data_IF_962739414293
#
_entry.id   IF_962739414293
#
_cell.length_a   1.000
_cell.length_b   1.000
_cell.length_c   1.000
_cell.angle_alpha   90.00
_cell.angle_beta   90.00
_cell.angle_gamma   90.00
#
_symmetry.space_group_name_H-M   'P 1'
#
loop_
_entity.id
_entity.type
_entity.pdbx_description
1 polymer ?
#
# COMPACT_ATOMS: atom_id res chain seq x y z
N UNK A 1 32.73 -51.93 21.82
CA UNK A 1 32.20 -51.17 20.86
C UNK A 1 32.48 -50.08 21.34
N UNK A 2 33.44 -49.07 20.65
CA UNK A 2 34.12 -48.40 20.65
C UNK A 2 33.46 -46.47 19.60
N UNK A 3 32.58 -45.91 20.45
CA UNK A 3 31.80 -44.71 19.90
C UNK A 3 33.04 -43.67 19.24
N UNK A 4 33.41 -43.39 18.10
CA UNK A 4 34.17 -42.42 17.60
C UNK A 4 33.13 -41.14 17.48
N UNK A 5 33.36 -40.60 18.89
CA UNK A 5 32.32 -39.34 18.87
C UNK A 5 33.41 -37.93 18.43
N UNK A 6 33.23 -38.11 16.57
CA UNK A 6 33.77 -37.13 16.00
C UNK A 6 33.16 -35.59 16.75
N UNK A 7 33.63 -34.97 17.42
CA UNK A 7 33.13 -33.84 17.45
C UNK A 7 33.56 -32.82 16.28
N UNK A 8 32.82 -31.46 16.35
CA UNK A 8 32.52 -30.65 15.20
C UNK A 8 34.20 -29.36 15.56
N UNK A 9 35.12 -29.37 14.58
CA UNK A 9 36.27 -28.59 14.99
C UNK A 9 35.13 -27.13 15.30
N UNK A 10 36.09 -26.48 15.96
CA UNK A 10 36.16 -24.61 15.71
C UNK A 10 35.91 -24.39 14.13
N UNK A 11 36.86 -24.47 13.50
CA UNK A 11 36.88 -23.98 12.44
C UNK A 11 35.77 -24.22 11.56
N UNK A 12 35.05 -25.61 11.41
CA UNK A 12 33.79 -26.34 10.72
C UNK A 12 33.04 -24.81 10.81
N UNK A 13 32.59 -24.83 12.79
CA UNK A 13 31.30 -23.89 13.00
C UNK A 13 31.75 -22.30 12.50
N UNK A 14 33.32 -22.02 12.73
CA UNK A 14 33.74 -20.25 11.98
C UNK A 14 33.35 -20.26 10.98
N UNK A 15 33.89 -21.08 9.90
CA UNK A 15 33.49 -21.04 8.60
C UNK A 15 31.66 -21.14 7.99
N UNK A 16 31.15 -21.83 8.81
CA UNK A 16 30.09 -22.40 8.81
C UNK A 16 29.08 -21.08 9.14
N UNK A 17 29.70 -20.10 9.98
CA UNK A 17 29.20 -19.03 10.54
C UNK A 17 28.84 -17.65 9.58
N UNK A 18 30.30 -17.64 9.33
CA UNK A 18 30.66 -16.73 7.87
C UNK A 18 29.94 -16.57 6.72
N UNK A 19 30.06 -17.76 6.41
CA UNK A 19 29.22 -17.90 5.09
C UNK A 19 27.76 -17.64 5.61
N UNK A 20 27.00 -18.12 6.50
CA UNK A 20 25.68 -17.42 6.69
C UNK A 20 25.74 -15.98 6.80
N UNK A 21 26.61 -15.64 7.94
CA UNK A 21 26.72 -13.81 7.65
C UNK A 21 26.66 -12.97 6.68
N UNK A 22 27.14 -13.76 5.91
CA UNK A 22 27.26 -12.73 4.44
C UNK A 22 26.38 -13.22 3.33
N UNK A 23 25.67 -14.30 3.36
CA UNK A 23 23.98 -14.42 2.64
C UNK A 23 23.02 -13.90 3.32
N UNK A 24 23.03 -13.90 4.71
CA UNK A 24 22.05 -13.18 5.84
C UNK A 24 21.81 -11.59 5.46
N UNK A 25 23.31 -11.10 5.00
CA UNK A 25 22.89 -9.43 4.60
C UNK A 25 22.60 -9.06 3.01
N UNK A 26 22.84 -9.81 2.27
CA UNK A 26 22.46 -10.16 0.84
C UNK A 26 20.86 -10.26 0.42
N UNK A 27 20.07 -11.59 1.76
CA UNK A 27 19.20 -11.77 1.62
C UNK A 27 18.37 -10.46 2.25
N UNK A 28 18.54 -9.19 2.96
CA UNK A 28 17.77 -8.92 3.55
C UNK A 28 17.92 -8.15 2.57
N UNK A 29 18.48 -7.05 1.72
CA UNK A 29 18.62 -6.00 1.13
C UNK A 29 17.82 -6.73 -0.35
N UNK A 30 18.05 -7.79 -0.63
CA UNK A 30 16.83 -8.57 -1.77
C UNK A 30 15.45 -8.49 -0.98
N UNK A 31 15.18 -9.09 -0.05
CA UNK A 31 14.19 -9.38 0.42
C UNK A 31 12.72 -7.85 0.69
N UNK A 32 13.86 -6.91 1.07
CA UNK A 32 13.00 -5.82 1.46
C UNK A 32 12.14 -5.31 0.33
N UNK A 33 13.00 -5.07 -0.79
CA UNK A 33 12.36 -4.63 -2.53
C UNK A 33 11.45 -5.51 -2.23
N UNK A 34 11.12 -6.94 -2.90
CA UNK A 34 10.09 -7.69 -3.21
C UNK A 34 9.24 -7.55 -2.37
N UNK A 35 8.97 -7.54 -0.86
CA UNK A 35 7.97 -7.53 -0.12
C UNK A 35 6.93 -5.72 0.07
N UNK A 36 7.93 -4.70 -0.43
CA UNK A 36 7.65 -3.44 -1.05
C UNK A 36 6.60 -3.59 -1.88
N UNK A 37 7.25 -4.36 -3.11
CA UNK A 37 6.55 -4.62 -4.57
C UNK A 37 4.90 -5.58 -4.44
N UNK A 38 5.31 -6.69 -3.34
CA UNK A 38 3.61 -7.20 -3.21
C UNK A 38 2.59 -6.57 -2.41
N UNK A 39 3.09 -5.54 -1.20
CA UNK A 39 2.32 -5.02 -0.64
C UNK A 39 1.79 -3.80 -1.58
N UNK A 40 2.40 -3.16 -2.65
CA UNK A 40 1.86 -1.99 -3.53
C UNK A 40 1.44 -2.83 -4.53
N UNK A 41 1.07 -3.49 -5.05
CA UNK A 41 0.30 -4.64 -5.99
C UNK A 41 -1.03 -4.57 -5.21
N UNK A 42 -0.98 -5.07 -3.59
CA UNK A 42 -2.49 -5.04 -3.25
C UNK A 42 -2.70 -3.57 -2.55
N UNK A 43 -1.80 -2.94 -2.31
CA UNK A 43 -2.31 -1.43 -2.01
C UNK A 43 -3.42 -0.81 -3.45
N UNK A 44 -2.16 -0.90 -4.85
CA UNK A 44 -3.43 -0.61 -6.18
C UNK A 44 -4.76 -1.44 -6.30
N UNK A 45 -4.63 -2.87 -5.84
CA UNK A 45 -6.04 -3.60 -5.77
C UNK A 45 -7.34 -2.55 -4.74
N UNK A 46 -6.67 -2.65 -3.81
CA UNK A 46 -7.49 -1.74 -2.99
C UNK A 46 -7.60 -0.18 -3.33
N UNK A 47 -6.91 0.79 -3.53
CA UNK A 47 -7.24 1.46 -4.59
C UNK A 47 -8.26 1.49 -5.69
N UNK A 48 -8.07 0.65 -6.66
CA UNK A 48 -9.36 0.25 -7.36
C UNK A 48 -10.46 -0.27 -6.75
N UNK A 49 -10.90 -0.72 -5.57
CA UNK A 49 -11.94 -1.35 -5.34
C UNK A 49 -12.23 0.16 -4.49
N UNK A 50 -11.56 0.85 -4.12
CA UNK A 50 -12.02 2.27 -3.42
C UNK A 50 -12.41 3.20 -4.45
N UNK A 51 -12.10 3.70 -5.36
CA UNK A 51 -12.72 3.98 -7.02
C UNK A 51 -13.70 3.57 -7.24
N UNK A 52 -14.13 2.38 -7.31
CA UNK A 52 -15.28 1.46 -8.23
C UNK A 52 -16.46 1.87 -6.94
N UNK A 53 -16.41 1.90 -5.63
CA UNK A 53 -16.95 2.19 -4.69
C UNK A 53 -17.88 3.60 -5.01
N UNK A 54 -16.43 4.61 -5.06
CA UNK A 54 -16.78 6.55 -5.24
C UNK A 54 -17.70 6.44 -6.51
N UNK A 55 -17.49 5.75 -7.39
CA UNK A 55 -18.06 5.62 -8.64
C UNK A 55 -19.52 5.09 -8.64
N UNK A 56 -20.00 4.04 -7.90
CA UNK A 56 -21.31 3.30 -7.53
C UNK A 56 -21.90 4.42 -6.69
N UNK A 57 -21.50 4.93 -5.48
CA UNK A 57 -22.14 6.18 -4.85
C UNK A 57 -22.25 7.52 -5.92
N UNK A 58 -21.67 7.43 -7.04
CA UNK A 58 -21.96 8.66 -7.68
C UNK A 58 -22.67 8.16 -8.42
N UNK A 59 -23.01 7.03 -9.28
CA UNK A 59 -24.53 6.37 -9.96
C UNK A 59 -25.39 6.27 -9.05
N UNK A 60 -25.77 6.31 -7.60
CA UNK A 60 -26.77 6.29 -7.02
C UNK A 60 -26.61 6.79 -5.33
N UNK A 61 -26.77 8.30 -5.83
CA UNK A 61 -26.12 8.66 -3.60
C UNK A 61 -27.50 8.33 -2.68
N UNK A 62 -28.53 8.02 -3.51
CA UNK A 62 -30.05 8.21 -2.37
C UNK A 62 -30.09 6.76 -1.53
N UNK A 63 -29.13 5.59 -2.03
CA UNK A 63 -28.55 4.26 -1.39
C UNK A 63 -27.95 4.89 0.07
N UNK A 64 -27.50 5.42 -0.05
CA UNK A 64 -26.84 6.02 0.70
C UNK A 64 -27.16 8.05 1.97
N UNK A 65 -28.25 7.23 2.75
CA UNK A 65 -29.01 8.13 3.63
C UNK A 65 -28.26 9.32 4.68
N UNK A 66 -27.06 8.51 4.97
CA UNK A 66 -25.90 8.76 5.95
C UNK A 66 -24.87 9.68 5.47
N UNK A 67 -24.82 9.98 3.93
CA UNK A 67 -24.07 11.45 3.86
C UNK A 67 -25.21 12.65 3.54
N UNK A 68 -25.52 13.13 4.50
CA UNK A 68 -26.20 14.62 4.23
C UNK A 68 -25.14 15.45 3.41
N UNK A 69 -26.38 16.38 2.32
CA UNK A 69 -25.72 17.03 1.46
C UNK A 69 -24.65 17.99 1.94
N UNK A 70 -24.07 18.25 2.90
CA UNK A 70 -23.38 18.99 3.31
C UNK A 70 -21.86 18.23 3.99
N UNK A 71 -22.09 16.91 4.19
CA UNK A 71 -20.68 16.33 4.66
C UNK A 71 -19.94 15.79 3.31
N UNK A 72 -18.56 15.95 3.80
CA UNK A 72 -17.47 15.26 2.85
C UNK A 72 -17.42 13.95 2.74
N UNK A 73 -17.29 13.42 2.09
CA UNK A 73 -17.49 11.75 1.40
C UNK A 73 -16.37 11.37 1.95
N UNK A 74 -16.17 10.37 2.77
CA UNK A 74 -14.90 9.44 3.00
C UNK A 74 -15.28 8.40 3.53
N UNK A 75 -14.26 7.23 3.41
CA UNK A 75 -14.21 5.77 3.56
C UNK A 75 -15.26 5.71 4.35
N UNK A 76 -15.03 6.20 5.52
CA UNK A 76 -16.28 5.31 6.69
C UNK A 76 -17.49 5.08 6.25
N UNK A 77 -17.99 6.47 5.53
CA UNK A 77 -19.22 6.58 4.81
C UNK A 77 -19.39 5.49 3.50
N UNK A 78 -18.50 5.34 3.04
CA UNK A 78 -18.47 4.25 2.27
C UNK A 78 -18.95 2.99 3.03
N UNK A 79 -17.93 2.65 3.28
CA UNK A 79 -18.34 1.44 4.27
C UNK A 79 -19.25 1.16 5.21
N UNK A 80 -19.80 2.20 5.80
CA UNK A 80 -21.69 2.34 6.08
C UNK A 80 -22.80 2.08 5.64
N UNK A 81 -22.24 3.04 4.12
CA UNK A 81 -23.27 2.78 3.15
C UNK A 81 -23.47 1.09 2.13
N UNK A 82 -22.56 0.24 2.66
CA UNK A 82 -22.40 -0.91 1.91
C UNK A 82 -21.51 -0.79 0.95
N UNK A 83 -21.12 0.37 0.18
CA UNK A 83 -20.21 0.23 -0.98
C UNK A 83 -18.94 -0.08 -1.14
N UNK A 84 -18.32 -0.35 0.29
CA UNK A 84 -16.72 -1.07 0.50
C UNK A 84 -17.20 -1.89 1.68
N UNK A 85 -16.29 -2.70 1.58
CA UNK A 85 -16.34 -3.77 2.57
C UNK A 85 -15.62 -3.05 3.50
N UNK A 86 -15.88 -3.85 5.35
CA UNK A 86 -15.73 -3.34 6.41
C UNK A 86 -14.20 -3.59 6.55
N UNK A 87 -13.50 -4.51 5.89
CA UNK A 87 -12.15 -5.01 5.87
C UNK A 87 -11.19 -3.88 5.37
N UNK A 88 -11.97 -2.47 4.80
CA UNK A 88 -11.21 -1.32 4.14
C UNK A 88 -11.04 -0.47 5.41
N UNK A 89 -11.56 -0.91 5.95
CA UNK A 89 -11.49 0.09 7.32
C UNK A 89 -10.16 -0.09 8.26
N UNK A 90 -9.47 -0.77 7.90
CA UNK A 90 -7.88 -0.98 8.14
C UNK A 90 -7.09 -0.76 7.50
N UNK A 91 -7.56 -0.46 6.53
CA UNK A 91 -6.33 0.81 5.13
C UNK A 91 -6.29 1.86 5.83
N UNK A 92 -6.65 2.69 6.19
CA UNK A 92 -6.97 4.09 7.37
C UNK A 92 -5.84 4.14 8.14
N UNK A 93 -5.49 2.59 8.87
CA UNK A 93 -4.42 2.56 9.37
C UNK A 93 -2.91 1.53 8.77
N UNK A 94 -3.02 1.86 7.95
CA UNK A 94 -1.89 1.35 6.78
C UNK A 94 -1.01 1.87 6.96
N UNK A 95 0.66 1.45 7.75
CA UNK A 95 1.60 1.61 8.05
C UNK A 95 2.30 2.48 6.49
N UNK A 96 1.74 1.49 5.52
CA UNK A 96 2.79 2.15 4.44
C UNK A 96 2.22 2.60 3.93
N UNK A 97 1.03 2.71 3.14
CA UNK A 97 0.18 3.48 2.47
C UNK A 97 -1.24 4.23 2.79
N UNK A 98 -1.35 5.56 2.12
CA UNK A 98 -2.42 6.12 2.32
C UNK A 98 -3.38 6.44 1.39
N UNK A 99 -4.93 6.21 1.60
CA UNK A 99 -5.55 6.33 0.20
C UNK A 99 -6.33 7.54 0.97
N UNK A 100 -6.65 7.67 -0.07
CA UNK A 100 -7.64 9.19 -0.41
C UNK A 100 -8.76 9.53 -1.45
N UNK A 101 -9.90 9.91 -1.06
CA UNK A 101 -10.76 9.98 -1.92
C UNK A 101 -11.13 11.27 -2.10
N UNK A 102 -10.62 11.49 -4.06
CA UNK A 102 -10.60 13.10 -4.07
C UNK A 102 -11.91 13.31 -4.25
N UNK A 103 -12.54 14.41 -3.67
CA UNK A 103 -13.73 15.30 -3.69
C UNK A 103 -13.59 16.71 -3.83
N UNK A 104 -12.71 16.93 -4.36
CA UNK A 104 -12.58 18.38 -5.17
C UNK A 104 -11.19 19.45 -4.77
N UNK A 105 -11.03 18.73 -3.07
CA UNK A 105 -9.50 19.50 -2.86
C UNK A 105 -8.27 18.86 -3.65
N UNK A 106 -7.52 20.20 -3.63
CA UNK A 106 -6.15 20.04 -3.71
C UNK A 106 -5.36 19.51 -2.55
N UNK A 107 -4.89 18.18 -2.92
CA UNK A 107 -4.37 17.44 -1.14
C UNK A 107 -3.36 17.06 -2.45
N UNK A 108 -2.31 16.61 -1.80
CA UNK A 108 -1.11 16.01 -2.55
C UNK A 108 -1.16 14.48 -2.92
N UNK A 109 -2.39 14.25 -2.36
CA UNK A 109 -2.75 12.94 -2.79
C UNK A 109 -3.54 12.96 -4.08
N UNK A 110 -4.37 14.06 -4.00
CA UNK A 110 -5.32 14.00 -4.96
C UNK A 110 -4.89 15.53 -5.92
N UNK A 111 -4.05 15.77 -6.72
CA UNK A 111 -3.88 16.54 -7.59
C UNK A 111 -4.95 17.50 -8.47
N UNK A 112 -5.90 16.70 -8.80
CA UNK A 112 -7.03 16.96 -9.73
C UNK A 112 -8.49 16.50 -9.13
N UNK A 113 -9.63 17.41 -9.34
CA UNK A 113 -11.27 17.12 -9.41
C UNK A 113 -11.08 15.67 -10.28
N UNK A 114 -10.60 15.50 -11.23
CA UNK A 114 -11.08 14.18 -11.97
C UNK A 114 -10.83 13.08 -11.60
N UNK A 115 -9.69 12.90 -10.80
CA UNK A 115 -9.62 11.47 -9.71
C UNK A 115 -10.85 11.19 -8.84
N UNK A 116 -11.01 10.20 -8.65
CA UNK A 116 -11.91 9.26 -7.96
C UNK A 116 -11.47 8.85 -6.69
N UNK A 117 -10.38 8.35 -6.63
CA UNK A 117 -9.59 7.72 -5.43
C UNK A 117 -8.08 7.84 -5.57
N UNK A 118 -7.05 8.17 -4.71
CA UNK A 118 -5.53 8.16 -5.21
C UNK A 118 -4.89 7.22 -3.69
N UNK A 119 -3.77 6.62 -3.93
CA UNK A 119 -3.08 6.26 -2.87
C UNK A 119 -1.73 6.83 -3.19
N UNK A 120 -0.44 6.71 -2.07
CA UNK A 120 0.55 7.13 -1.91
C UNK A 120 1.30 6.53 -1.10
N UNK A 121 2.80 6.00 -1.04
CA UNK A 121 3.32 5.50 0.18
C UNK A 121 3.45 6.65 1.26
N UNK A 122 3.61 6.43 2.16
CA UNK A 122 3.60 6.84 3.35
C UNK A 122 4.67 6.87 4.43
N UNK A 123 5.18 5.37 4.38
CA UNK A 123 6.81 5.02 5.26
C UNK A 123 7.95 4.61 4.40
N UNK A 124 8.66 5.36 4.95
CA UNK A 124 10.07 5.28 4.60
C UNK A 124 10.78 3.62 4.74
N UNK A 125 9.96 2.97 5.46
CA UNK A 125 10.38 1.49 5.01
C UNK A 125 10.07 1.08 3.70
N UNK A 126 9.22 1.89 3.13
CA UNK A 126 8.97 1.77 1.04
C UNK A 126 10.32 1.89 0.52
N UNK A 127 10.77 1.45 -0.67
CA UNK A 127 11.65 1.98 -1.27
C UNK A 127 11.05 3.54 -1.43
N UNK A 128 12.10 4.47 -1.90
CA UNK A 128 12.06 5.75 -1.80
C UNK A 128 10.70 5.75 -3.26
N UNK A 129 11.31 5.14 -4.33
CA UNK A 129 10.36 5.79 -5.33
C UNK A 129 8.95 5.41 -5.12
N UNK A 130 8.62 4.94 -4.33
CA UNK A 130 7.15 4.99 -3.70
C UNK A 130 6.57 5.45 -2.94
N UNK A 131 7.61 6.81 -2.32
CA UNK A 131 7.30 7.47 -1.63
C UNK A 131 6.39 8.62 -1.94
N UNK A 132 4.92 9.24 -0.93
CA UNK A 132 4.41 10.46 -1.40
C UNK A 132 5.38 11.57 -1.89
N UNK A 133 6.53 11.78 -0.64
CA UNK A 133 7.95 13.07 -1.13
C UNK A 133 8.31 12.99 -1.94
N UNK A 134 8.57 11.48 -2.94
CA UNK A 134 9.17 11.47 -4.27
C UNK A 134 8.21 12.25 -5.38
N UNK A 135 7.37 12.20 -4.99
CA UNK A 135 6.03 12.31 -6.26
C UNK A 135 5.59 10.93 -6.22
N UNK A 136 5.79 9.92 -5.52
CA UNK A 136 4.48 8.88 -6.34
C UNK A 136 3.50 9.03 -6.10
N UNK A 137 2.15 8.65 -6.81
CA UNK A 137 0.92 8.73 -6.97
C UNK A 137 0.10 7.19 -7.43
N UNK A 138 -0.94 7.11 -7.05
CA UNK A 138 -1.38 6.02 -7.95
C UNK A 138 -3.15 6.61 -8.12
N UNK A 139 -3.86 6.98 -9.18
CA UNK A 139 -5.04 7.63 -9.02
C UNK A 139 -6.06 6.67 -10.20
N UNK A 140 -7.06 6.73 -9.53
CA UNK A 140 -8.03 6.34 -10.47
C UNK A 140 -9.15 7.44 -11.39
N UNK A 141 -8.94 7.42 -12.42
CA UNK A 141 -9.83 8.51 -13.47
C UNK A 141 -11.17 8.28 -13.29
N UNK A 142 -12.40 9.78 -13.23
CA UNK A 142 -13.59 9.20 -13.68
C UNK A 142 -13.43 8.35 -15.21
N UNK A 143 -13.19 9.12 -15.78
CA UNK A 143 -12.96 8.11 -17.29
C UNK A 143 -12.44 6.12 -17.49
N UNK A 144 -12.64 6.22 -16.22
CA UNK A 144 -11.82 5.06 -16.24
C UNK A 144 -10.52 4.66 -16.35
N UNK A 145 -9.67 5.56 -16.39
CA UNK A 145 -8.31 5.54 -16.81
C UNK A 145 -7.12 5.19 -15.41
N UNK A 146 -6.53 5.02 -15.53
CA UNK A 146 -5.42 5.04 -14.06
C UNK A 146 -4.32 5.79 -14.43
N UNK A 147 -4.10 6.76 -13.62
CA UNK A 147 -2.75 7.77 -13.98
C UNK A 147 -2.11 6.74 -12.90
N UNK A 148 -0.40 6.41 -13.18
CA UNK A 148 0.79 6.26 -12.19
C UNK A 148 1.89 6.79 -12.62
N UNK A 149 2.22 7.52 -11.05
CA UNK A 149 3.57 8.15 -11.23
C UNK A 149 4.54 7.67 -10.54
N UNK A 150 5.53 7.57 -11.01
CA UNK A 150 6.60 6.87 -9.63
C UNK A 150 7.48 7.71 -9.83
N UNK A 151 8.03 7.93 -8.20
CA UNK A 151 8.52 9.42 -7.66
C UNK A 151 9.75 9.25 -8.35
N UNK A 152 10.72 10.19 -8.65
CA UNK A 152 12.31 10.09 -8.96
C UNK A 152 12.75 9.53 -8.02
N UNK A 153 14.14 8.99 -7.99
CA UNK A 153 15.25 8.15 -7.12
C UNK A 153 16.26 9.27 -6.56
#
# INVERSE_FOLDING_TARGET
MKKNNKGFTLLELLIAATIIGILAVFATVAYRESAAETRLAGAKAQAEALANAVQRYRMDPAACTLITSNSTLNISNLVNCGYLEKSFSYLLEDPYFSFEICTGGNSIICPSSTYLACMSGKSEKLPNRYLAKQGYLYCFENSGSVLEIVGAN
#
